data_IF_677908588670
#
_entry.id   IF_677908588670
#
_cell.length_a   1.000
_cell.length_b   1.000
_cell.length_c   1.000
_cell.angle_alpha   90.00
_cell.angle_beta   90.00
_cell.angle_gamma   90.00
#
_symmetry.space_group_name_H-M   'P 1'
#
loop_
_entity.id
_entity.type
_entity.pdbx_description
1 polymer ?
#
# COMPACT_ATOMS: atom_id res chain seq x y z
N UNK A 1 -14.11 -17.90 -26.90
CA UNK A 1 -15.52 -18.18 -27.89
C UNK A 1 -15.26 -20.08 -28.34
N UNK A 2 -16.55 -20.48 -28.08
CA UNK A 2 -16.49 -21.87 -28.25
C UNK A 2 -16.47 -22.18 -29.89
N UNK A 3 -15.23 -22.72 -30.47
CA UNK A 3 -15.49 -23.05 -31.62
C UNK A 3 -14.92 -24.52 -31.84
N UNK A 4 -15.93 -25.40 -32.88
CA UNK A 4 -15.36 -26.49 -33.02
C UNK A 4 -15.37 -27.85 -31.60
N UNK A 5 -16.32 -27.39 -30.91
CA UNK A 5 -16.09 -28.21 -29.76
C UNK A 5 -14.95 -27.70 -28.54
N UNK A 6 -14.56 -26.83 -29.36
CA UNK A 6 -13.39 -26.32 -28.23
C UNK A 6 -12.99 -24.86 -27.87
N UNK A 7 -13.11 -24.57 -26.37
CA UNK A 7 -12.98 -23.41 -25.95
C UNK A 7 -11.64 -22.80 -25.82
N UNK A 8 -11.32 -21.34 -26.94
CA UNK A 8 -9.85 -20.86 -26.90
C UNK A 8 -10.24 -19.59 -25.97
N UNK A 9 -9.31 -18.99 -25.26
CA UNK A 9 -8.98 -18.18 -24.62
C UNK A 9 -7.50 -17.85 -24.21
N UNK A 10 -7.05 -16.47 -24.78
CA UNK A 10 -5.68 -16.18 -24.61
C UNK A 10 -5.79 -15.15 -23.07
N UNK A 11 -4.79 -15.39 -22.39
CA UNK A 11 -4.48 -15.23 -20.93
C UNK A 11 -3.19 -14.49 -20.87
N UNK A 12 -3.27 -13.32 -20.55
CA UNK A 12 -1.79 -12.73 -20.51
C UNK A 12 -1.91 -12.03 -18.89
N UNK A 13 -0.79 -12.02 -18.08
CA UNK A 13 -0.60 -10.87 -16.97
C UNK A 13 0.54 -10.90 -16.47
N UNK A 14 0.56 -9.65 -15.49
CA UNK A 14 1.96 -9.16 -15.87
C UNK A 14 3.11 -9.94 -14.71
N UNK A 15 4.68 -9.82 -14.70
CA UNK A 15 5.27 -10.92 -13.78
C UNK A 15 5.60 -9.85 -13.17
N UNK A 16 4.86 -8.93 -11.83
CA UNK A 16 5.13 -8.17 -11.24
C UNK A 16 5.17 -8.32 -9.42
N UNK A 17 4.52 -9.67 -9.02
CA UNK A 17 4.62 -10.80 -8.22
C UNK A 17 5.24 -11.94 -8.34
N UNK A 18 5.93 -12.62 -7.64
CA UNK A 18 6.99 -13.80 -7.36
C UNK A 18 6.12 -15.14 -7.92
N UNK A 19 4.33 -14.57 -7.33
CA UNK A 19 3.53 -15.86 -7.59
C UNK A 19 3.43 -15.69 -9.30
N UNK A 20 3.39 -14.70 -9.42
CA UNK A 20 2.62 -14.30 -11.51
C UNK A 20 3.82 -14.91 -11.93
N UNK A 21 5.23 -14.77 -11.45
CA UNK A 21 6.26 -15.09 -12.24
C UNK A 21 6.33 -16.71 -11.90
N UNK A 22 5.97 -17.13 -10.81
CA UNK A 22 6.24 -18.84 -10.88
C UNK A 22 5.35 -19.15 -11.46
N UNK A 23 3.70 -18.71 -11.22
CA UNK A 23 3.06 -19.36 -12.53
C UNK A 23 3.11 -19.05 -13.77
N UNK A 24 4.37 -18.07 -14.18
CA UNK A 24 4.21 -17.92 -15.86
C UNK A 24 5.13 -18.51 -15.95
N UNK A 25 6.37 -19.03 -15.65
CA UNK A 25 7.19 -20.14 -15.72
C UNK A 25 6.66 -21.69 -15.79
N UNK A 26 6.55 -21.80 -14.84
CA UNK A 26 5.57 -23.25 -15.20
C UNK A 26 4.82 -23.19 -16.13
N UNK A 27 3.39 -22.28 -16.72
CA UNK A 27 2.84 -22.52 -17.93
C UNK A 27 3.51 -22.42 -18.96
N UNK A 28 4.29 -21.98 -19.21
CA UNK A 28 5.81 -21.69 -20.16
C UNK A 28 6.27 -22.74 -20.37
N UNK A 29 6.90 -23.83 -19.15
CA UNK A 29 7.48 -25.09 -19.84
C UNK A 29 6.31 -26.29 -19.94
N UNK A 30 5.22 -25.94 -19.64
CA UNK A 30 4.33 -26.97 -19.98
C UNK A 30 3.59 -26.91 -21.31
N UNK A 31 4.31 -26.28 -22.11
CA UNK A 31 4.25 -25.89 -23.67
C UNK A 31 2.13 -26.27 -23.87
N UNK A 32 2.07 -27.04 -24.65
CA UNK A 32 0.85 -27.46 -25.18
C UNK A 32 -0.13 -27.67 -24.11
N UNK A 33 0.33 -28.10 -23.08
CA UNK A 33 -0.68 -28.69 -21.80
C UNK A 33 -1.30 -27.66 -20.97
N UNK A 34 -0.67 -26.49 -21.18
CA UNK A 34 -0.96 -25.15 -20.35
C UNK A 34 -2.66 -25.47 -20.27
N UNK A 35 -3.15 -25.64 -21.19
CA UNK A 35 -5.04 -25.38 -21.06
C UNK A 35 -5.18 -26.73 -20.02
N UNK A 36 -4.72 -27.77 -20.21
CA UNK A 36 -5.01 -28.79 -19.29
C UNK A 36 -4.80 -28.58 -17.38
N UNK A 37 -4.10 -27.85 -17.19
CA UNK A 37 -3.40 -27.38 -15.50
C UNK A 37 -4.57 -26.29 -15.51
N UNK A 38 -4.96 -25.38 -16.41
CA UNK A 38 -5.50 -24.04 -16.15
C UNK A 38 -6.70 -24.70 -16.03
N UNK A 39 -7.61 -25.73 -16.78
CA UNK A 39 -8.73 -25.74 -16.63
C UNK A 39 -8.78 -27.05 -15.22
N UNK A 40 -8.08 -27.71 -14.90
CA UNK A 40 -7.72 -28.30 -13.89
C UNK A 40 -8.06 -27.73 -12.46
N UNK A 41 -6.82 -27.09 -12.31
CA UNK A 41 -6.56 -25.38 -11.21
C UNK A 41 -8.40 -24.90 -10.84
N UNK A 42 -9.15 -24.52 -12.28
CA UNK A 42 -10.07 -23.37 -11.88
C UNK A 42 -11.38 -24.57 -11.86
N UNK A 43 -11.48 -26.09 -12.31
CA UNK A 43 -12.14 -27.20 -11.89
C UNK A 43 -12.35 -27.06 -10.11
N UNK A 44 -10.96 -27.23 -9.89
CA UNK A 44 -11.05 -27.71 -8.22
C UNK A 44 -11.67 -25.81 -7.43
N UNK A 45 -10.94 -25.00 -7.98
CA UNK A 45 -11.64 -23.85 -7.26
C UNK A 45 -13.02 -23.58 -7.72
N UNK A 46 -13.62 -23.57 -8.24
CA UNK A 46 -15.20 -23.89 -8.63
C UNK A 46 -15.97 -25.12 -7.82
N UNK A 47 -15.20 -26.01 -7.62
CA UNK A 47 -15.56 -26.77 -6.03
C UNK A 47 -15.56 -26.47 -5.06
N UNK A 48 -14.44 -25.78 -4.60
CA UNK A 48 -14.23 -24.78 -2.99
C UNK A 48 -15.45 -23.75 -2.87
N UNK A 49 -15.85 -23.21 -4.45
CA UNK A 49 -16.71 -22.06 -4.14
C UNK A 49 -17.73 -22.40 -5.67
N UNK A 50 -18.21 -22.75 -4.99
CA UNK A 50 -19.54 -23.44 -6.02
C UNK A 50 -20.98 -22.41 -5.96
N UNK A 51 -20.67 -21.16 -5.39
CA UNK A 51 -20.83 -19.86 -5.63
C UNK A 51 -21.30 -19.33 -7.00
N UNK A 52 -19.92 -19.09 -7.18
CA UNK A 52 -19.78 -18.91 -8.45
C UNK A 52 -20.17 -19.26 -9.96
N UNK A 53 -20.81 -20.70 -10.12
CA UNK A 53 -21.39 -20.84 -10.74
C UNK A 53 -23.21 -20.47 -10.56
N UNK A 54 -23.66 -19.51 -9.82
CA UNK A 54 -24.70 -18.51 -9.99
C UNK A 54 -24.62 -17.87 -10.74
N UNK A 55 -25.57 -17.46 -11.75
CA UNK A 55 -25.65 -16.63 -12.70
C UNK A 55 -26.03 -15.40 -11.56
N UNK A 56 -26.22 -14.71 -10.71
CA UNK A 56 -26.21 -14.13 -9.69
C UNK A 56 -24.82 -13.81 -9.32
N UNK A 57 -23.53 -14.41 -9.16
CA UNK A 57 -22.21 -13.80 -8.55
C UNK A 57 -21.60 -13.07 -9.41
N UNK A 58 -21.43 -12.27 -9.02
CA UNK A 58 -20.33 -11.45 -9.69
C UNK A 58 -19.13 -11.55 -9.32
N UNK A 59 -17.98 -12.01 -10.09
CA UNK A 59 -16.66 -12.45 -9.88
C UNK A 59 -16.30 -10.83 -9.89
N UNK A 60 -15.73 -10.31 -8.49
CA UNK A 60 -14.67 -9.10 -8.88
C UNK A 60 -13.76 -9.54 -8.45
N UNK A 61 -12.68 -9.54 -9.76
CA UNK A 61 -11.18 -9.53 -9.02
C UNK A 61 -10.91 -7.60 -8.67
N UNK A 62 -10.69 -8.01 -7.52
CA UNK A 62 -10.03 -6.90 -6.97
C UNK A 62 -8.67 -7.43 -7.01
N UNK A 63 -7.55 -6.82 -7.96
CA UNK A 63 -6.56 -6.40 -7.84
C UNK A 63 -6.28 -5.56 -7.05
N UNK A 64 -6.01 -6.15 -5.82
CA UNK A 64 -5.23 -5.60 -4.77
C UNK A 64 -3.84 -4.60 -5.25
N UNK A 65 -4.22 -3.38 -6.04
CA UNK A 65 -2.97 -2.39 -5.49
C UNK A 65 -2.35 -2.32 -4.45
N UNK A 66 -1.10 -3.58 -4.50
CA UNK A 66 -0.83 -3.45 -2.66
C UNK A 66 0.16 -2.02 -2.69
N UNK A 67 -0.71 -0.76 -2.45
CA UNK A 67 -0.31 0.35 -1.53
C UNK A 67 0.29 -0.64 0.04
N UNK A 68 1.38 -0.92 0.02
CA UNK A 68 1.47 -1.18 1.42
C UNK A 68 1.06 -0.19 2.46
N UNK A 69 0.69 -0.24 3.40
CA UNK A 69 0.16 0.65 4.92
C UNK A 69 1.14 1.41 5.27
N UNK A 70 2.02 0.84 4.53
CA UNK A 70 3.62 1.73 5.23
C UNK A 70 4.33 2.95 4.49
N UNK A 71 4.01 2.25 3.06
CA UNK A 71 4.01 2.98 1.47
C UNK A 71 3.12 4.45 2.10
N UNK A 72 1.75 3.91 2.26
CA UNK A 72 0.98 5.19 2.51
C UNK A 72 1.07 5.81 3.70
N UNK A 73 1.32 5.25 4.92
CA UNK A 73 2.00 6.11 6.17
C UNK A 73 3.19 6.84 6.01
N UNK A 74 4.43 6.57 5.03
CA UNK A 74 5.74 7.76 4.74
C UNK A 74 5.30 8.62 3.91
N UNK A 75 4.68 8.56 3.04
CA UNK A 75 3.33 9.51 2.62
C UNK A 75 3.28 10.35 2.42
N UNK A 76 2.16 10.16 4.01
CA UNK A 76 1.26 10.82 4.73
C UNK A 76 2.29 11.91 5.55
N UNK A 77 3.38 11.14 5.80
CA UNK A 77 3.94 11.76 6.88
C UNK A 77 4.66 12.66 5.95
N UNK A 78 5.40 12.49 5.06
CA UNK A 78 6.47 13.82 4.20
C UNK A 78 5.23 14.78 3.75
N UNK A 79 3.96 14.77 3.51
CA UNK A 79 3.16 16.01 3.26
C UNK A 79 3.01 16.80 4.22
N UNK A 80 2.48 16.04 5.71
CA UNK A 80 2.81 16.53 6.64
C UNK A 80 3.96 17.28 7.26
N UNK A 81 5.05 17.09 7.06
CA UNK A 81 6.45 17.28 7.18
C UNK A 81 6.46 18.83 6.81
N UNK A 82 6.02 19.06 5.30
CA UNK A 82 6.25 19.67 4.01
C UNK A 82 5.69 21.27 4.74
N UNK A 83 3.93 20.78 5.30
CA UNK A 83 3.16 21.74 5.81
C UNK A 83 3.79 22.12 7.09
N UNK A 84 4.34 21.47 7.78
CA UNK A 84 4.93 21.72 8.93
C UNK A 84 6.09 23.08 9.10
N UNK A 85 6.71 22.51 7.85
CA UNK A 85 8.13 23.53 7.51
C UNK A 85 7.86 24.77 7.00
N UNK A 86 6.71 24.65 6.04
CA UNK A 86 6.03 26.34 5.17
C UNK A 86 5.46 26.72 6.64
N UNK A 87 4.88 26.40 7.86
CA UNK A 87 4.21 27.13 8.72
C UNK A 87 4.89 27.38 9.44
N UNK A 88 6.54 26.95 9.77
CA UNK A 88 7.52 27.52 10.73
C UNK A 88 8.49 28.64 9.59
N UNK A 89 8.12 28.78 8.49
CA UNK A 89 8.73 29.96 7.95
C UNK A 89 8.50 30.98 7.43
N UNK A 90 7.12 31.21 8.08
CA UNK A 90 5.97 32.03 7.97
C UNK A 90 6.30 32.99 9.39
N UNK A 91 6.48 32.26 10.36
CA UNK A 91 6.82 32.75 12.11
C UNK A 91 8.18 33.09 12.61
N UNK A 92 8.94 33.23 11.42
CA UNK A 92 10.97 33.81 12.22
C UNK A 92 10.83 35.01 11.42
N UNK A 93 9.92 36.14 11.82
CA UNK A 93 10.68 37.46 11.86
C UNK A 93 10.25 38.17 12.87
N UNK A 94 10.38 38.43 13.99
CA UNK A 94 10.84 39.58 14.90
C UNK A 94 10.96 38.93 16.05
N UNK A 95 12.76 39.65 16.14
CA UNK A 95 13.75 39.44 17.37
C UNK A 95 13.34 39.99 18.42
N UNK A 96 13.44 39.34 19.42
CA UNK A 96 13.67 40.32 20.68
C UNK A 96 14.92 39.86 22.00
N UNK A 97 16.05 40.05 21.88
CA UNK A 97 16.69 39.29 22.45
C UNK A 97 16.71 39.22 24.41
N UNK A 98 16.08 38.36 25.05
CA UNK A 98 15.21 37.78 26.17
C UNK A 98 16.41 38.37 27.11
N UNK A 99 17.23 38.96 27.60
CA UNK A 99 18.20 39.42 28.23
C UNK A 99 18.00 38.16 29.79
N UNK A 100 18.26 36.82 29.76
CA UNK A 100 18.36 36.14 30.89
C UNK A 100 18.49 35.96 32.25
N UNK A 101 19.74 36.71 32.10
CA UNK A 101 20.36 36.99 33.25
C UNK A 101 19.78 38.28 34.41
N UNK A 102 18.67 39.09 33.77
CA UNK A 102 17.86 39.98 34.75
C UNK A 102 17.23 38.54 35.46
N UNK A 103 16.27 37.76 34.84
CA UNK A 103 15.54 36.65 35.42
C UNK A 103 15.98 36.22 36.18
N UNK A 104 17.41 35.51 35.99
CA UNK A 104 17.68 34.77 37.28
C UNK A 104 18.08 36.17 38.23
N UNK A 105 18.06 37.06 38.77
CA UNK A 105 18.52 37.75 39.65
C UNK A 105 16.90 37.46 40.46
N UNK A 106 16.11 38.25 39.71
CA UNK A 106 14.59 38.41 40.22
C UNK A 106 14.37 36.85 40.70
N UNK A 107 14.82 36.06 40.47
CA UNK A 107 14.61 34.71 40.79
C UNK A 107 15.09 34.22 42.33
N UNK A 108 16.61 34.66 42.29
CA UNK A 108 17.33 34.55 43.45
C UNK A 108 16.74 35.43 44.99
N UNK A 109 16.40 36.57 44.66
CA UNK A 109 15.91 37.73 45.84
C UNK A 109 14.96 37.18 46.01
N UNK A 110 13.37 36.54 45.63
CA UNK A 110 13.19 36.21 46.39
C UNK A 110 13.15 34.61 47.19
N UNK A 111 14.23 34.05 46.82
CA UNK A 111 14.24 32.94 47.93
C UNK A 111 15.00 33.15 49.35
N UNK A 112 15.72 34.52 49.14
CA UNK A 112 16.21 35.16 50.11
C UNK A 112 15.03 35.91 51.30
N UNK A 113 13.75 36.14 51.03
CA UNK A 113 12.79 36.35 52.01
C UNK A 113 12.37 35.18 52.14
N UNK A 114 12.23 34.07 52.27
CA UNK A 114 11.87 33.26 53.24
C UNK A 114 13.26 32.39 53.93
N UNK A 115 14.06 32.64 54.70
CA UNK A 115 14.64 32.08 56.01
C UNK A 115 14.57 33.51 56.59
#
# INVERSE_FOLDING_TARGET
MRKNGKYRFSLQFPAETEEQIQAGELLERLGNRKSAVVVAALGEYLAAHPALLSPECRVEIKAVQSLSQNFLEEMVRNVLKEQLEAVHEDGSDTGDDVDFNGNITEMLDNIEAFQ
#
